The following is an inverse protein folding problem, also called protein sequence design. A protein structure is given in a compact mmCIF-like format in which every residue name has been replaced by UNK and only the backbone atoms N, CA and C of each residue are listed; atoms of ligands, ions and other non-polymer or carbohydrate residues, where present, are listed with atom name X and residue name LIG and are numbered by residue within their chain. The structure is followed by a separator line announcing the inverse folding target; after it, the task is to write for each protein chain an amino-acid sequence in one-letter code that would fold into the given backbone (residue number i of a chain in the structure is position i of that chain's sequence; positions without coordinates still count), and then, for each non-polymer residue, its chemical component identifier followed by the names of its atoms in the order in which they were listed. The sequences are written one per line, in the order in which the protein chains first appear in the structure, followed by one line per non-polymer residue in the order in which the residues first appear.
data_IF_690960820855
#
_entry.id   IF_690960820855
#
_cell.length_a   1.000
_cell.length_b   1.000
_cell.length_c   1.000
_cell.angle_alpha   90.00
_cell.angle_beta   90.00
_cell.angle_gamma   90.00
#
_symmetry.space_group_name_H-M   'P 1'
#
loop_
_entity.id
_entity.type
_entity.pdbx_description
1 polymer ?
#
# COMPACT_ATOMS: atom_id res chain seq x y z
N UNK A 1 20.43 8.56 22.68
CA UNK A 1 19.53 8.11 23.60
C UNK A 1 18.89 7.08 23.21
N UNK A 2 18.93 5.68 23.44
CA UNK A 2 17.78 4.76 23.73
C UNK A 2 16.26 5.25 23.94
N UNK A 3 15.37 4.44 23.30
CA UNK A 3 14.23 4.27 23.77
C UNK A 3 13.82 4.09 25.21
N UNK A 4 14.71 2.55 25.36
CA UNK A 4 14.45 2.47 26.84
C UNK A 4 14.95 3.31 27.93
N UNK A 5 16.14 3.77 27.63
CA UNK A 5 16.68 4.87 28.50
C UNK A 5 15.46 6.28 28.73
N UNK A 6 15.15 6.66 27.89
CA UNK A 6 14.41 7.84 26.94
C UNK A 6 13.13 7.73 28.49
N UNK A 7 12.76 6.52 28.39
CA UNK A 7 11.58 6.01 29.32
C UNK A 7 11.83 5.49 30.76
N UNK A 8 13.41 5.42 30.97
CA UNK A 8 13.58 5.50 32.63
C UNK A 8 13.63 6.59 33.25
N UNK A 9 14.39 7.70 32.33
CA UNK A 9 14.41 9.20 32.62
C UNK A 9 13.43 9.54 33.16
N UNK A 10 12.43 9.48 32.09
CA UNK A 10 11.35 10.03 32.39
C UNK A 10 10.21 9.61 33.60
N UNK A 11 10.10 7.96 34.00
CA UNK A 11 10.00 7.55 35.14
C UNK A 11 10.55 8.23 36.07
N UNK A 12 11.82 8.19 36.02
CA UNK A 12 12.65 9.17 37.16
C UNK A 12 11.93 10.54 37.65
N UNK A 13 12.08 11.19 36.59
CA UNK A 13 11.19 12.59 36.62
C UNK A 13 9.94 12.65 37.03
N UNK A 14 9.21 11.98 36.43
CA UNK A 14 7.82 11.88 37.07
C UNK A 14 7.77 11.28 38.67
N UNK A 15 8.72 10.61 39.40
CA UNK A 15 8.91 10.08 41.00
C UNK A 15 9.50 11.30 41.61
N UNK A 16 10.38 12.30 41.16
CA UNK A 16 10.14 13.38 41.49
C UNK A 16 9.83 14.60 42.48
N UNK A 17 9.71 14.61 43.44
CA UNK A 17 8.68 15.12 44.03
C UNK A 17 8.81 16.38 44.92
N UNK A 18 10.40 15.85 45.74
CA UNK A 18 10.53 17.26 45.87
C UNK A 18 11.12 17.69 45.08
N UNK A 19 11.24 19.58 45.48
CA UNK A 19 12.10 20.45 45.09
C UNK A 19 13.69 20.75 44.75
N UNK A 20 14.13 20.75 43.67
CA UNK A 20 15.55 20.75 43.33
C UNK A 20 15.90 19.11 43.25
N UNK A 21 15.22 18.00 43.11
CA UNK A 21 15.20 16.50 43.04
C UNK A 21 15.27 16.40 41.79
N UNK A 22 14.58 16.92 40.58
CA UNK A 22 14.86 17.35 39.58
C UNK A 22 15.58 17.26 38.44
N UNK A 23 16.22 18.61 39.31
CA UNK A 23 17.19 19.31 38.81
C UNK A 23 18.80 18.76 39.51
N UNK A 24 18.80 17.35 40.33
CA UNK A 24 19.53 17.12 40.70
C UNK A 24 19.97 15.88 39.65
N UNK A 25 18.88 15.05 39.19
CA UNK A 25 18.70 13.82 38.73
C UNK A 25 19.18 14.35 36.85
N UNK A 26 18.84 15.89 36.51
CA UNK A 26 19.33 16.55 34.81
C UNK A 26 20.82 16.62 35.31
N UNK A 27 21.46 17.00 36.39
CA UNK A 27 22.78 17.18 36.40
C UNK A 27 23.49 16.09 36.44
N UNK A 28 22.74 15.07 36.84
CA UNK A 28 23.42 13.36 37.64
C UNK A 28 23.70 12.76 35.96
N UNK A 29 22.45 13.12 34.84
CA UNK A 29 22.74 12.29 33.55
C UNK A 29 22.66 13.26 32.64
N UNK A 30 23.82 14.46 32.75
CA UNK A 30 23.62 15.25 32.06
C UNK A 30 22.42 15.74 30.82
N UNK A 31 21.72 16.25 31.30
CA UNK A 31 20.15 16.41 30.75
C UNK A 31 19.60 17.61 31.18
N UNK A 32 18.92 18.52 30.08
CA UNK A 32 18.85 19.44 30.09
C UNK A 32 17.24 19.51 30.18
N UNK A 33 16.31 20.67 30.81
CA UNK A 33 15.05 20.61 31.01
C UNK A 33 14.23 20.66 29.40
N UNK A 34 14.61 20.85 28.77
CA UNK A 34 14.25 20.96 27.40
C UNK A 34 14.54 19.53 26.68
N UNK A 35 14.90 18.46 27.40
CA UNK A 35 15.18 16.79 26.72
C UNK A 35 13.56 16.32 27.90
N UNK A 36 13.38 16.82 28.78
CA UNK A 36 12.15 16.30 29.76
C UNK A 36 10.88 16.86 28.49
N UNK A 37 10.97 17.81 28.30
CA UNK A 37 9.77 18.21 27.23
C UNK A 37 9.52 17.83 26.06
N UNK A 38 10.48 17.93 25.37
CA UNK A 38 10.52 17.00 24.28
C UNK A 38 10.33 15.48 24.02
N UNK A 39 10.69 14.91 25.10
CA UNK A 39 10.45 12.90 25.22
C UNK A 39 9.05 13.21 25.62
N UNK A 40 8.53 14.13 27.00
CA UNK A 40 7.33 13.76 27.03
C UNK A 40 6.31 14.32 25.85
N UNK A 41 6.40 14.89 25.15
CA UNK A 41 5.65 15.03 23.66
C UNK A 41 5.93 13.50 23.03
N UNK A 42 6.71 13.13 23.32
CA UNK A 42 7.17 11.77 21.90
C UNK A 42 6.66 10.78 23.05
N UNK A 43 6.60 10.95 23.91
CA UNK A 43 5.70 9.49 24.80
C UNK A 43 4.40 9.50 24.78
N UNK A 44 3.60 10.90 24.51
CA UNK A 44 1.87 11.33 24.33
C UNK A 44 1.80 11.02 22.66
N UNK A 45 2.88 11.34 22.22
CA UNK A 45 2.86 11.04 20.39
C UNK A 45 2.48 9.13 20.08
N UNK A 46 3.02 8.49 20.81
CA UNK A 46 3.33 7.00 20.82
C UNK A 46 4.81 7.00 20.30
N UNK A 47 5.34 7.78 20.03
CA UNK A 47 6.91 8.05 19.11
C UNK A 47 8.14 7.12 20.15
N UNK A 48 8.21 7.32 21.23
CA UNK A 48 8.75 6.49 22.41
C UNK A 48 9.21 5.13 22.01
N UNK A 49 7.96 4.43 21.66
CA UNK A 49 7.55 3.09 21.64
C UNK A 49 8.33 2.57 19.99
N UNK A 50 7.59 3.70 19.19
CA UNK A 50 8.24 3.51 17.99
C UNK A 50 9.79 3.78 17.61
N UNK A 51 10.34 4.26 18.48
CA UNK A 51 12.23 4.60 18.35
C UNK A 51 13.05 3.49 18.82
N UNK A 52 12.62 1.91 18.60
CA UNK A 52 12.92 0.63 18.68
C UNK A 52 13.87 1.15 17.54
N UNK A 53 14.83 0.31 17.36
CA UNK A 53 15.50 0.16 16.18
C UNK A 53 14.70 0.28 14.69
N UNK A 54 14.37 1.17 14.12
CA UNK A 54 13.83 0.80 12.89
C UNK A 54 14.91 0.69 11.62
N UNK A 55 14.59 -0.58 11.17
CA UNK A 55 15.43 -0.84 9.97
C UNK A 55 15.45 0.22 8.75
N UNK A 56 16.56 0.78 8.91
CA UNK A 56 16.86 1.70 7.67
C UNK A 56 16.23 1.02 6.23
N UNK A 57 15.41 1.69 5.38
CA UNK A 57 14.71 1.43 4.75
C UNK A 57 13.79 2.00 4.03
N UNK A 58 13.12 1.55 2.66
CA UNK A 58 11.83 1.73 2.12
C UNK A 58 10.81 0.78 3.35
N UNK A 59 9.85 0.98 3.47
CA UNK A 59 8.64 -0.11 4.21
C UNK A 59 8.47 -0.47 2.57
N UNK A 60 8.84 -1.91 2.66
CA UNK A 60 8.43 -2.69 1.53
C UNK A 60 6.83 -2.90 1.48
N UNK A 61 6.44 -2.23 -0.04
CA UNK A 61 5.06 -1.86 -0.40
C UNK A 61 4.62 -3.11 -0.09
N UNK A 62 3.04 -2.94 0.49
CA UNK A 62 2.27 -4.19 0.63
C UNK A 62 2.41 -4.68 -0.86
N UNK A 63 2.35 -5.96 -1.08
CA UNK A 63 1.99 -6.76 -2.35
C UNK A 63 0.83 -6.37 -2.05
N UNK A 64 0.11 -6.02 -3.72
CA UNK A 64 -1.17 -5.93 -4.01
C UNK A 64 -2.08 -6.94 -4.14
N UNK A 65 -2.85 -7.83 -3.54
CA UNK A 65 -3.11 -9.16 -3.29
C UNK A 65 -4.03 -9.40 -4.52
N UNK A 66 -4.45 -8.14 -5.15
CA UNK A 66 -5.25 -8.21 -6.74
C UNK A 66 -4.48 -8.26 -7.65
N UNK A 67 -2.76 -8.11 -7.83
CA UNK A 67 -1.91 -8.57 -9.39
C UNK A 67 -2.07 -9.67 -9.77
N UNK A 68 -2.42 -11.09 -9.09
CA UNK A 68 -2.57 -11.75 -9.64
C UNK A 68 -3.67 -12.39 -10.11
N UNK A 69 -4.95 -11.61 -10.15
CA UNK A 69 -6.11 -11.73 -10.67
C UNK A 69 -6.74 -10.43 -11.55
N UNK A 70 -5.63 -9.49 -11.64
CA UNK A 70 -5.08 -8.92 -12.89
C UNK A 70 -4.47 -9.68 -13.94
N UNK A 71 -3.25 -9.76 -13.74
CA UNK A 71 -2.57 -10.64 -14.57
C UNK A 71 -3.32 -12.12 -15.37
N UNK A 72 -4.09 -12.18 -14.47
CA UNK A 72 -5.50 -13.18 -15.60
C UNK A 72 -6.09 -12.85 -16.42
N UNK A 73 -7.20 -11.61 -15.33
CA UNK A 73 -7.93 -11.41 -16.43
C UNK A 73 -7.41 -10.80 -17.67
N UNK A 74 -6.44 -9.88 -17.49
CA UNK A 74 -5.99 -9.56 -18.73
C UNK A 74 -5.44 -10.84 -19.82
N UNK A 75 -4.96 -11.96 -19.69
CA UNK A 75 -4.65 -12.76 -20.54
C UNK A 75 -6.03 -13.20 -20.93
N UNK A 76 -7.02 -13.59 -20.25
CA UNK A 76 -8.24 -13.65 -20.62
C UNK A 76 -9.17 -12.72 -21.57
N UNK A 77 -8.57 -11.35 -21.27
CA UNK A 77 -9.29 -9.99 -22.02
C UNK A 77 -8.18 -10.50 -23.53
N UNK A 78 -7.00 -10.28 -23.73
CA UNK A 78 -6.02 -10.44 -24.94
C UNK A 78 -6.59 -11.99 -25.46
N UNK A 79 -7.29 -13.14 -25.28
CA UNK A 79 -7.24 -14.29 -25.71
C UNK A 79 -8.65 -13.86 -26.37
N UNK A 80 -9.39 -13.12 -25.67
CA UNK A 80 -11.34 -12.72 -26.09
C UNK A 80 -11.43 -12.29 -27.41
N UNK A 81 -10.26 -10.78 -27.59
CA UNK A 81 -9.99 -10.26 -28.36
C UNK A 81 -9.49 -10.51 -29.75
N UNK A 82 -8.60 -11.50 -29.52
CA UNK A 82 -8.12 -12.14 -30.36
C UNK A 82 -8.84 -13.42 -31.29
N UNK A 83 -9.96 -13.68 -29.95
CA UNK A 83 -11.01 -14.85 -30.92
C UNK A 83 -12.44 -14.00 -31.56
N UNK A 84 -12.42 -12.58 -30.91
CA UNK A 84 -13.75 -11.84 -31.78
C UNK A 84 -12.88 -10.83 -33.00
N UNK A 85 -11.26 -10.68 -33.62
CA UNK A 85 -10.87 -10.52 -33.99
C UNK A 85 -10.91 -11.79 -35.45
N UNK A 86 -11.17 -12.88 -34.92
CA UNK A 86 -10.84 -14.02 -36.02
C UNK A 86 -12.29 -13.91 -36.13
N UNK A 87 -13.09 -13.92 -35.78
CA UNK A 87 -14.82 -13.99 -35.94
C UNK A 87 -15.24 -12.89 -36.89
N UNK A 88 -14.69 -11.69 -36.22
CA UNK A 88 -15.19 -10.50 -37.52
C UNK A 88 -14.48 -10.82 -38.67
N UNK A 89 -13.11 -11.35 -38.77
CA UNK A 89 -12.77 -11.38 -39.96
C UNK A 89 -13.34 -13.01 -40.95
N UNK A 90 -13.72 -13.73 -40.18
CA UNK A 90 -14.36 -14.61 -41.30
C UNK A 90 -15.81 -13.95 -41.66
N UNK A 91 -16.28 -13.22 -40.99
CA UNK A 91 -17.96 -12.41 -40.96
C UNK A 91 -17.67 -11.60 -42.08
N UNK A 92 -16.00 -11.31 -42.45
CA UNK A 92 -15.76 -10.21 -43.55
C UNK A 92 -15.55 -10.75 -44.41
N UNK A 93 -15.14 -11.59 -44.61
CA UNK A 93 -14.68 -12.88 -45.61
C UNK A 93 -16.04 -13.46 -46.51
N UNK A 94 -16.95 -14.01 -45.57
CA UNK A 94 -18.19 -14.46 -45.31
C UNK A 94 -18.79 -12.99 -46.65
N UNK A 95 -19.32 -12.32 -46.13
CA UNK A 95 -19.55 -11.00 -46.46
C UNK A 95 -19.06 -10.90 -48.17
N UNK A 96 -17.89 -10.64 -48.11
CA UNK A 96 -17.53 -10.29 -49.74
C UNK A 96 -17.36 -11.33 -50.57
N UNK A 97 -17.71 -12.86 -50.32
CA UNK A 97 -17.58 -14.00 -51.06
C UNK A 97 -19.05 -13.82 -51.75
N UNK A 98 -19.91 -13.64 -50.97
CA UNK A 98 -21.58 -13.72 -51.07
C UNK A 98 -21.83 -12.41 -52.01
N UNK A 99 -21.72 -11.06 -51.95
CA UNK A 99 -21.39 -10.05 -52.80
C UNK A 99 -21.09 -10.39 -54.45
N UNK A 100 -19.84 -11.24 -54.44
CA UNK A 100 -18.90 -11.32 -55.53
C UNK A 100 -19.56 -12.93 -56.18
N UNK A 101 -20.33 -13.71 -55.64
CA UNK A 101 -21.19 -14.54 -56.18
C UNK A 101 -22.42 -14.25 -56.35
N UNK A 102 -23.30 -13.41 -56.35
CA UNK A 102 -24.41 -12.75 -55.80
C UNK A 102 -25.38 -14.02 -55.15
N UNK A 103 -24.70 -14.70 -54.27
CA UNK A 103 -25.29 -15.67 -53.09
C UNK A 103 -25.99 -14.82 -51.71
N UNK A 104 -27.24 -14.46 -51.50
CA UNK A 104 -27.76 -13.97 -50.26
C UNK A 104 -27.10 -14.82 -49.01
N UNK A 105 -26.31 -13.79 -48.31
CA UNK A 105 -26.30 -14.60 -47.12
C UNK A 105 -28.05 -14.72 -46.28
N UNK A 106 -27.93 -15.14 -45.85
CA UNK A 106 -29.07 -15.72 -45.23
C UNK A 106 -29.22 -15.36 -43.44
N UNK A 107 -29.74 -13.91 -43.45
CA UNK A 107 -29.34 -13.26 -42.01
C UNK A 107 -29.96 -13.73 -41.27
N UNK A 108 -29.40 -14.66 -40.12
CA UNK A 108 -29.74 -15.04 -38.99
C UNK A 108 -29.42 -14.23 -38.01
N UNK A 109 -30.28 -13.12 -37.84
CA UNK A 109 -30.04 -11.99 -36.74
C UNK A 109 -30.57 -13.07 -35.23
N UNK A 110 -29.64 -13.96 -34.58
CA UNK A 110 -30.17 -14.92 -33.36
C UNK A 110 -29.07 -13.97 -33.06
N UNK A 111 -28.65 -13.19 -31.73
CA UNK A 111 -27.83 -13.34 -30.97
C UNK A 111 -28.12 -11.81 -30.14
N UNK A 112 -29.19 -11.88 -29.52
CA UNK A 112 -29.74 -11.42 -28.06
C UNK A 112 -28.82 -12.51 -26.91
N UNK A 113 -28.09 -11.55 -25.90
CA UNK A 113 -27.62 -11.62 -24.36
C UNK A 113 -28.12 -10.88 -23.73
N UNK A 114 -28.99 -11.40 -22.99
CA UNK A 114 -29.32 -10.36 -21.56
C UNK A 114 -27.74 -9.97 -21.14
#
# INVERSE_FOLDING_TARGET
YTARYKLDILKQADACTKPGQLGALLRREGLYHSNLITWRRQREEGSLKALGPRKRGRKASPKNPLAPRVAELERENRRLERRLKQAETIIEIQKKTSELLGIPLSQNESGEPD
#
